data_IF_210477143993
#
_entry.id   IF_210477143993
#
_cell.length_a   1.000
_cell.length_b   1.000
_cell.length_c   1.000
_cell.angle_alpha   90.00
_cell.angle_beta   90.00
_cell.angle_gamma   90.00
#
_symmetry.space_group_name_H-M   'P 1'
#
loop_
_entity.id
_entity.type
_entity.pdbx_description
1 polymer ?
#
# COMPACT_ATOMS: atom_id res chain seq x y z
N UNK A 1 -10.21 21.82 -20.83
CA UNK A 1 -9.40 22.15 -19.85
C UNK A 1 -10.63 23.44 -18.40
N UNK A 2 -11.00 22.77 -17.54
CA UNK A 2 -11.28 23.30 -16.26
C UNK A 2 -10.41 24.32 -16.19
N UNK A 3 -10.85 25.96 -15.70
CA UNK A 3 -9.96 27.06 -15.34
C UNK A 3 -9.07 26.42 -14.32
N UNK A 4 -9.49 26.01 -13.47
CA UNK A 4 -8.89 25.65 -12.25
C UNK A 4 -7.58 24.70 -12.29
N UNK A 5 -7.57 24.04 -13.49
CA UNK A 5 -6.41 22.85 -13.77
C UNK A 5 -5.27 24.10 -14.92
N UNK A 6 -5.64 25.00 -15.40
CA UNK A 6 -5.10 25.57 -16.40
C UNK A 6 -4.17 26.65 -15.04
N UNK A 7 -4.45 27.10 -14.41
CA UNK A 7 -3.89 27.73 -13.35
C UNK A 7 -3.31 27.31 -12.20
N UNK A 8 -3.39 25.81 -12.08
CA UNK A 8 -3.11 24.96 -10.75
C UNK A 8 -3.15 25.51 -9.63
N UNK A 9 -4.60 25.89 -9.36
CA UNK A 9 -4.80 26.28 -8.38
C UNK A 9 -4.85 25.82 -7.02
N UNK A 10 -4.52 26.11 -5.95
CA UNK A 10 -4.53 25.38 -4.85
C UNK A 10 -5.71 24.37 -4.30
N UNK A 11 -6.95 25.19 -5.35
CA UNK A 11 -8.15 23.70 -4.89
C UNK A 11 -8.06 22.93 -6.35
N UNK A 12 -7.23 23.11 -7.22
CA UNK A 12 -7.02 21.67 -8.17
C UNK A 12 -5.65 20.97 -7.76
N UNK A 13 -4.79 21.53 -6.63
CA UNK A 13 -3.77 20.73 -6.39
C UNK A 13 -4.87 19.73 -5.14
N UNK A 14 -5.58 20.19 -4.44
CA UNK A 14 -6.68 19.71 -3.45
C UNK A 14 -7.29 18.89 -4.05
N UNK A 15 -7.85 19.19 -5.10
CA UNK A 15 -8.77 17.83 -6.06
C UNK A 15 -7.70 16.73 -6.61
N UNK A 16 -5.89 17.07 -6.96
CA UNK A 16 -5.68 16.01 -7.54
C UNK A 16 -5.10 15.23 -6.55
N UNK A 17 -4.63 15.53 -5.13
CA UNK A 17 -4.71 14.79 -4.46
C UNK A 17 -5.48 13.59 -3.67
N UNK A 18 -7.04 13.97 -4.23
CA UNK A 18 -8.23 13.47 -3.26
C UNK A 18 -8.50 12.18 -3.97
N UNK A 19 -7.70 11.38 -5.13
CA UNK A 19 -7.80 9.39 -5.39
C UNK A 19 -6.37 9.45 -4.79
N UNK A 20 -5.29 9.59 -4.81
CA UNK A 20 -4.66 9.09 -3.46
C UNK A 20 -4.73 9.19 -2.27
N UNK A 21 -5.51 10.21 -1.45
CA UNK A 21 -5.79 10.10 -0.49
C UNK A 21 -6.99 8.98 -0.19
N UNK A 22 -7.67 8.96 -0.86
CA UNK A 22 -9.12 7.78 -1.09
C UNK A 22 -8.41 6.41 -0.46
N UNK A 23 -6.86 5.78 -1.36
CA UNK A 23 -5.71 4.89 -1.27
C UNK A 23 -5.22 4.69 0.00
N UNK A 24 -4.98 5.70 0.81
CA UNK A 24 -4.12 5.94 2.02
C UNK A 24 -5.22 5.98 2.53
N UNK A 25 -7.19 6.32 2.75
CA UNK A 25 -7.80 5.86 4.07
C UNK A 25 -7.91 4.81 3.42
N UNK A 26 -8.30 4.05 2.11
CA UNK A 26 -8.65 2.60 2.47
C UNK A 26 -7.68 1.99 3.11
N UNK A 27 -6.56 1.52 3.01
CA UNK A 27 -5.17 1.17 3.89
C UNK A 27 -5.42 1.64 5.24
N UNK A 28 -5.83 2.77 5.90
CA UNK A 28 -5.63 3.30 7.27
C UNK A 28 -7.37 2.01 8.34
N UNK A 29 -8.33 2.30 6.91
CA UNK A 29 -9.32 1.22 7.33
C UNK A 29 -9.00 -0.20 7.67
N UNK A 30 -7.89 -0.40 6.73
CA UNK A 30 -8.03 -2.39 6.47
C UNK A 30 -6.97 -2.38 8.06
N UNK A 31 -6.45 -1.47 7.91
CA UNK A 31 -5.32 -1.52 9.00
C UNK A 31 -5.70 -1.92 10.42
N UNK A 32 -6.71 -0.31 10.86
CA UNK A 32 -7.36 -0.66 11.75
C UNK A 32 -8.26 -1.96 12.29
N UNK A 33 -8.92 -1.95 11.07
CA UNK A 33 -10.47 -2.97 11.43
C UNK A 33 -10.27 -4.44 10.96
N UNK A 34 -8.87 -4.83 10.26
CA UNK A 34 -9.15 -6.25 9.51
C UNK A 34 -8.87 -6.97 10.50
N UNK A 35 -7.87 -7.32 11.47
CA UNK A 35 -7.16 -7.71 11.92
C UNK A 35 -8.60 -8.13 13.72
N UNK A 36 -9.15 -6.56 13.52
CA UNK A 36 -9.87 -6.84 14.86
C UNK A 36 -11.26 -7.66 14.19
N UNK A 37 -11.84 -7.27 13.11
CA UNK A 37 -13.11 -7.95 12.74
C UNK A 37 -12.66 -9.57 12.34
N UNK A 38 -11.73 -10.00 12.10
CA UNK A 38 -11.90 -11.34 11.72
C UNK A 38 -11.30 -11.71 12.73
N UNK A 39 -10.61 -11.47 14.04
CA UNK A 39 -10.62 -11.97 15.69
C UNK A 39 -11.65 -12.09 16.17
N UNK A 40 -12.74 -10.89 16.25
CA UNK A 40 -14.14 -10.67 17.44
C UNK A 40 -15.44 -11.49 16.44
N UNK A 41 -15.30 -11.07 15.44
CA UNK A 41 -16.18 -11.51 14.55
C UNK A 41 -16.77 -12.57 14.00
N UNK A 42 -15.05 -13.25 13.82
CA UNK A 42 -15.18 -14.58 12.92
C UNK A 42 -14.07 -15.72 13.88
N UNK A 43 -13.55 -14.83 14.88
CA UNK A 43 -13.30 -16.11 15.96
C UNK A 43 -11.61 -16.45 15.43
N UNK A 44 -11.38 -15.91 14.22
CA UNK A 44 -10.01 -16.32 13.66
C UNK A 44 -8.80 -16.18 14.35
N UNK A 45 -8.26 -17.46 14.31
CA UNK A 45 -6.98 -17.48 15.17
C UNK A 45 -5.92 -16.97 14.44
N UNK A 46 -4.89 -16.27 15.36
CA UNK A 46 -4.04 -15.49 14.71
C UNK A 46 -2.93 -15.71 13.23
N UNK A 47 -2.95 -16.90 13.20
CA UNK A 47 -1.55 -17.71 12.12
C UNK A 47 -2.64 -17.42 10.73
N UNK A 48 -4.19 -17.91 11.20
CA UNK A 48 -4.80 -17.65 10.11
C UNK A 48 -5.25 -15.93 9.59
N UNK A 49 -5.09 -15.23 10.79
CA UNK A 49 -5.22 -13.70 10.05
C UNK A 49 -3.85 -13.25 10.06
N UNK A 50 -2.92 -14.06 10.05
CA UNK A 50 -1.42 -13.96 9.40
C UNK A 50 -1.27 -13.98 7.70
N UNK A 51 -2.09 -15.23 7.44
CA UNK A 51 -2.50 -15.74 6.02
C UNK A 51 -3.01 -15.27 5.35
N UNK A 52 -4.26 -14.07 5.78
CA UNK A 52 -4.94 -13.19 5.30
C UNK A 52 -4.02 -11.75 5.25
N UNK A 53 -3.23 -11.53 6.22
CA UNK A 53 -2.11 -10.42 5.70
C UNK A 53 -1.36 -10.71 4.92
N UNK A 54 -0.83 -11.84 4.38
CA UNK A 54 0.20 -12.49 3.20
C UNK A 54 -0.49 -12.16 1.96
N UNK A 55 -2.01 -11.91 2.02
CA UNK A 55 -1.87 -11.18 0.63
C UNK A 55 -1.84 -10.39 0.04
N UNK A 56 -1.93 -9.33 1.08
CA UNK A 56 -0.89 -8.08 0.50
C UNK A 56 0.20 -7.84 -0.23
N UNK A 57 1.17 -8.57 0.28
CA UNK A 57 2.84 -8.81 -0.82
C UNK A 57 2.31 -9.44 -2.32
N UNK A 58 1.38 -9.94 -1.88
CA UNK A 58 1.31 -11.14 -3.46
C UNK A 58 0.38 -9.67 -3.90
N UNK A 59 -0.78 -9.24 -3.39
CA UNK A 59 -1.33 -8.09 -4.24
C UNK A 59 -0.26 -6.75 -5.05
N UNK A 60 0.34 -6.42 -4.30
CA UNK A 60 1.63 -5.42 -4.36
C UNK A 60 2.29 -5.56 -5.25
N UNK A 61 2.50 -7.26 -5.67
CA UNK A 61 3.67 -7.16 -6.71
C UNK A 61 3.03 -7.41 -7.92
N UNK A 62 1.86 -7.82 -8.31
CA UNK A 62 0.87 -7.58 -9.11
C UNK A 62 0.37 -6.91 -9.60
N UNK A 63 -0.23 -5.93 -8.46
CA UNK A 63 -1.31 -4.72 -8.69
C UNK A 63 -0.32 -3.82 -9.14
N UNK A 64 0.92 -3.21 -8.67
CA UNK A 64 1.29 -1.98 -8.75
C UNK A 64 2.33 -2.35 -10.53
N UNK A 65 3.14 -3.46 -10.24
CA UNK A 65 3.95 -3.57 -11.73
C UNK A 65 3.11 -4.23 -12.71
N UNK A 66 2.30 -5.06 -12.81
CA UNK A 66 1.20 -5.13 -14.18
C UNK A 66 0.74 -3.73 -14.29
N UNK A 67 -0.42 -3.32 -13.59
CA UNK A 67 -1.14 -2.42 -13.58
C UNK A 67 -0.21 -0.66 -14.06
N UNK A 68 0.79 -0.84 -13.17
CA UNK A 68 1.54 0.38 -13.64
C UNK A 68 1.91 0.45 -15.25
N UNK A 69 2.61 -0.87 -15.70
CA UNK A 69 2.89 -0.98 -17.36
C UNK A 69 1.82 -0.68 -17.99
N UNK A 70 0.20 -1.40 -17.82
CA UNK A 70 -0.90 -1.13 -18.50
C UNK A 70 -1.69 -0.16 -18.63
N UNK A 71 -1.52 0.69 -17.90
CA UNK A 71 -1.93 2.19 -17.28
C UNK A 71 -1.07 3.38 -18.61
N UNK A 72 0.46 2.64 -18.56
CA UNK A 72 1.49 3.75 -19.02
C UNK A 72 0.93 3.65 -20.66
N UNK A 73 0.47 2.75 -21.32
CA UNK A 73 -0.34 2.38 -22.16
C UNK A 73 -1.53 2.39 -23.11
N UNK A 74 -2.65 2.16 -22.43
CA UNK A 74 -4.15 2.36 -22.50
C UNK A 74 -4.27 3.35 -22.10
N UNK A 75 -5.61 3.90 -23.19
CA UNK A 75 -6.37 4.79 -23.47
C UNK A 75 -7.70 3.97 -23.47
N UNK A 76 -8.23 4.79 -22.56
CA UNK A 76 -9.91 4.27 -22.48
C UNK A 76 -11.13 5.04 -21.47
N UNK A 77 -12.19 5.47 -21.34
CA UNK A 77 -12.63 6.12 -20.45
C UNK A 77 -11.98 7.74 -20.59
N UNK A 78 -11.70 7.91 -21.29
CA UNK A 78 -10.86 9.55 -21.57
C UNK A 78 -9.76 9.67 -21.02
N UNK A 79 -8.96 8.72 -20.42
CA UNK A 79 -7.98 9.04 -19.89
C UNK A 79 -7.10 7.56 -19.99
N UNK A 80 -5.57 7.67 -19.09
CA UNK A 80 -4.77 6.82 -18.98
C UNK A 80 -4.91 5.87 -17.44
N UNK A 81 -4.93 7.33 -16.67
CA UNK A 81 -4.96 6.74 -15.30
C UNK A 81 -6.24 6.82 -14.70
N UNK A 82 -7.03 7.96 -15.18
CA UNK A 82 -8.37 7.59 -14.38
C UNK A 82 -9.35 6.40 -14.66
N UNK A 83 -9.18 5.62 -15.68
CA UNK A 83 -9.98 4.12 -15.59
C UNK A 83 -9.52 3.17 -14.47
N UNK A 84 -8.08 3.18 -14.13
CA UNK A 84 -7.74 2.50 -12.69
C UNK A 84 -7.84 3.12 -11.58
N UNK A 85 -7.78 4.25 -11.36
CA UNK A 85 -8.28 4.91 -10.24
C UNK A 85 -10.39 5.07 -10.26
N UNK A 86 -11.07 4.96 -11.18
CA UNK A 86 -12.55 4.74 -11.11
C UNK A 86 -12.54 3.14 -10.45
N UNK A 87 -11.32 2.23 -11.53
CA UNK A 87 -11.87 0.89 -10.95
C UNK A 87 -11.29 0.35 -9.36
N UNK A 88 -10.03 0.73 -9.54
CA UNK A 88 -9.38 0.47 -7.60
C UNK A 88 -10.13 1.37 -7.11
N UNK A 89 -10.91 2.15 -7.32
CA UNK A 89 -11.45 3.05 -5.88
C UNK A 89 -12.73 2.15 -5.37
N UNK A 90 -13.33 2.30 -6.56
CA UNK A 90 -14.21 1.60 -6.64
C UNK A 90 -14.63 -0.10 -5.67
N UNK A 91 -13.23 -0.97 -6.33
CA UNK A 91 -13.24 -1.94 -6.20
C UNK A 91 -13.11 -2.15 -4.52
N UNK A 92 -12.13 -1.04 -4.06
CA UNK A 92 -11.57 -0.94 -2.76
C UNK A 92 -12.67 -0.46 -2.00
N UNK A 93 -13.87 0.17 -2.22
CA UNK A 93 -14.95 0.41 -1.52
C UNK A 93 -15.63 -0.55 -1.06
N UNK A 94 -15.66 -1.45 -2.36
CA UNK A 94 -16.92 -2.57 -2.07
C UNK A 94 -16.32 -3.69 -1.17
N UNK A 95 -14.96 -4.15 -1.63
CA UNK A 95 -14.20 -4.58 -0.35
C UNK A 95 -14.27 -4.47 1.41
N UNK A 96 -14.33 -3.12 1.52
CA UNK A 96 -14.37 -2.50 2.73
C UNK A 96 -15.50 -2.87 3.01
N UNK A 97 -16.89 -2.84 2.45
CA UNK A 97 -17.94 -2.94 2.75
C UNK A 97 -18.20 -4.17 3.13
N UNK A 98 -17.60 -5.14 2.15
CA UNK A 98 -17.73 -6.72 2.92
C UNK A 98 -17.13 -7.32 3.71
N UNK A 99 -16.43 -6.81 4.86
CA UNK A 99 -15.17 -7.06 5.43
C UNK A 99 -16.58 -7.67 6.69
N UNK A 100 -17.28 -7.08 7.15
CA UNK A 100 -18.44 -7.51 7.94
C UNK A 100 -19.04 -8.40 7.40
N UNK A 101 -19.30 -8.86 6.47
CA UNK A 101 -20.27 -9.40 5.43
C UNK A 101 -19.03 -11.00 5.36
N UNK A 102 -18.16 -11.40 5.20
CA UNK A 102 -17.35 -12.58 5.03
C UNK A 102 -18.23 -13.52 5.25
N UNK A 103 -18.54 -13.80 6.62
CA UNK A 103 -19.25 -15.00 7.00
C UNK A 103 -20.91 -15.18 6.22
N UNK A 104 -21.96 -13.90 5.96
CA UNK A 104 -22.71 -14.13 5.05
C UNK A 104 -22.44 -14.28 3.47
N UNK A 105 -21.34 -14.00 3.27
CA UNK A 105 -20.74 -14.05 1.72
C UNK A 105 -20.22 -15.74 1.80
N UNK A 106 -19.54 -16.09 3.38
CA UNK A 106 -19.01 -17.58 2.91
C UNK A 106 -20.09 -18.86 2.58
N UNK A 107 -21.43 -18.86 3.32
CA UNK A 107 -22.25 -19.52 3.47
C UNK A 107 -23.45 -19.51 2.26
N UNK A 108 -23.29 -17.64 1.79
CA UNK A 108 -23.99 -17.82 0.12
C UNK A 108 -23.34 -18.67 -0.46
N UNK A 109 -21.97 -18.68 -1.00
CA UNK A 109 -21.69 -19.32 -1.61
C UNK A 109 -21.37 -20.85 -1.65
N UNK A 110 -21.60 -21.51 -0.33
CA UNK A 110 -21.25 -22.79 0.28
C UNK A 110 -19.87 -23.46 0.54
N UNK A 111 -19.03 -22.35 0.76
CA UNK A 111 -17.72 -22.83 1.30
C UNK A 111 -17.81 -22.61 3.15
N UNK A 112 -17.37 -23.83 3.27
CA UNK A 112 -17.83 -24.12 5.29
C UNK A 112 -16.78 -23.20 5.90
N UNK A 113 -15.54 -22.86 5.54
CA UNK A 113 -14.65 -21.70 5.91
C UNK A 113 -14.32 -20.30 5.48
N UNK A 114 -14.67 -19.47 6.50
CA UNK A 114 -15.11 -18.27 6.51
C UNK A 114 -13.02 -17.63 6.20
N UNK A 115 -12.30 -18.66 6.51
CA UNK A 115 -10.86 -18.69 6.10
C UNK A 115 -10.65 -17.76 4.34
N UNK A 116 -11.26 -19.03 3.75
CA UNK A 116 -11.00 -18.44 2.29
C UNK A 116 -11.58 -17.54 1.85
N UNK A 117 -12.72 -17.00 2.06
CA UNK A 117 -13.27 -15.70 1.51
C UNK A 117 -12.91 -14.68 2.47
N UNK A 118 -12.24 -14.69 3.74
CA UNK A 118 -11.30 -13.32 4.23
C UNK A 118 -10.10 -13.51 3.75
N UNK A 119 -9.34 -14.40 3.06
CA UNK A 119 -8.30 -14.35 2.20
C UNK A 119 -8.42 -13.55 0.65
N UNK A 120 -9.76 -13.58 0.15
CA UNK A 120 -10.32 -13.59 -0.77
C UNK A 120 -10.44 -11.86 -1.28
N UNK A 121 -11.47 -11.81 -0.16
CA UNK A 121 -11.58 -10.34 0.66
C UNK A 121 -10.18 -9.11 0.42
N UNK A 122 -9.24 -9.59 1.52
CA UNK A 122 -8.45 -9.21 1.64
C UNK A 122 -7.52 -9.01 0.43
N UNK A 123 -7.35 -9.94 -0.27
CA UNK A 123 -6.30 -9.96 -1.61
C UNK A 123 -6.95 -9.18 -2.84
N UNK A 124 -8.19 -9.18 -2.48
CA UNK A 124 -8.96 -8.29 -3.68
C UNK A 124 -9.05 -6.53 -3.01
N UNK A 125 -9.12 -6.52 -1.83
CA UNK A 125 -8.51 -4.87 -1.47
C UNK A 125 -7.52 -4.32 -1.64
N UNK A 126 -6.32 -4.93 -1.20
CA UNK A 126 -5.27 -4.95 -1.54
C UNK A 126 -4.91 -4.88 -3.32
N UNK A 127 -5.45 -5.63 -3.75
CA UNK A 127 -5.07 -5.79 -5.57
C UNK A 127 -5.92 -4.51 -6.13
N UNK A 128 -6.95 -4.07 -5.10
CA UNK A 128 -7.39 -2.73 -6.17
C UNK A 128 -6.99 -1.28 -5.41
N UNK A 129 -6.29 -1.53 -4.15
CA UNK A 129 -5.76 -0.41 -3.36
C UNK A 129 -4.41 -0.01 -4.65
N UNK A 130 -3.58 -1.27 -4.85
CA UNK A 130 -2.58 -1.60 -5.93
C UNK A 130 -2.49 -1.06 -7.27
N UNK A 131 -3.65 -1.81 -7.67
CA UNK A 131 -4.39 -0.57 -8.94
C UNK A 131 -4.81 0.37 -9.30
N UNK A 132 -5.09 0.85 -8.04
CA UNK A 132 -5.24 2.70 -8.15
C UNK A 132 -3.85 3.70 -7.87
N UNK A 133 -2.87 3.05 -6.65
CA UNK A 133 -2.00 3.45 -6.21
C UNK A 133 -0.87 4.15 -6.90
N UNK A 134 -0.32 4.10 -8.25
CA UNK A 134 0.69 4.36 -9.02
C UNK A 134 0.03 5.10 -9.90
N UNK A 135 -1.29 5.07 -10.68
CA UNK A 135 -2.11 5.83 -11.44
C UNK A 135 -2.77 6.79 -10.51
N UNK A 136 -2.60 6.85 -9.54
CA UNK A 136 -2.90 8.36 -8.26
C UNK A 136 -1.81 9.13 -8.41
N UNK A 137 -0.43 8.23 -8.05
CA UNK A 137 0.89 9.40 -7.94
C UNK A 137 0.91 9.87 -9.51
N UNK A 138 0.95 8.97 -10.48
CA UNK A 138 1.66 9.21 -11.59
C UNK A 138 0.52 10.68 -12.40
N UNK A 139 -0.71 10.39 -12.61
CA UNK A 139 -1.70 11.77 -12.73
C UNK A 139 -1.19 13.00 -12.41
N UNK A 140 -0.55 12.83 -11.36
CA UNK A 140 0.18 14.38 -10.88
C UNK A 140 1.31 14.58 -11.57
N UNK A 141 1.91 13.72 -12.15
CA UNK A 141 2.88 14.11 -12.98
C UNK A 141 2.64 14.21 -14.62
N UNK A 142 1.19 13.41 -15.13
CA UNK A 142 0.96 13.76 -16.41
C UNK A 142 0.29 15.05 -16.13
N UNK A 143 -0.23 16.13 -15.65
CA UNK A 143 -1.04 17.07 -15.51
C UNK A 143 -0.37 18.40 -14.97
N UNK A 144 0.78 18.02 -14.19
CA UNK A 144 1.38 19.29 -13.75
C UNK A 144 3.07 19.47 -14.53
N UNK A 145 3.30 21.02 -14.95
CA UNK A 145 4.75 20.57 -15.96
C UNK A 145 5.85 20.08 -14.69
N UNK A 146 6.78 19.91 -15.02
CA UNK A 146 8.07 19.36 -14.42
C UNK A 146 8.56 20.68 -13.92
N UNK A 147 9.01 20.07 -12.42
CA UNK A 147 9.89 21.09 -11.51
C UNK A 147 9.20 21.41 -10.13
N UNK A 148 9.09 22.62 -9.76
CA UNK A 148 8.17 23.47 -8.59
C UNK A 148 6.86 23.24 -8.82
N UNK A 149 6.30 23.13 -9.70
CA UNK A 149 4.27 23.21 -9.67
C UNK A 149 4.63 21.25 -9.39
N UNK A 150 4.92 20.28 -10.29
CA UNK A 150 5.02 19.32 -9.64
C UNK A 150 5.33 18.69 -8.52
N UNK A 151 6.37 19.16 -8.00
CA UNK A 151 6.91 19.00 -6.63
C UNK A 151 6.00 19.46 -5.48
N UNK A 152 5.21 20.71 -5.97
CA UNK A 152 4.53 21.06 -5.15
C UNK A 152 2.61 20.33 -5.10
N UNK A 153 2.60 19.64 -6.29
CA UNK A 153 1.66 18.68 -6.84
C UNK A 153 1.90 17.41 -5.42
N UNK A 154 3.16 16.94 -5.55
CA UNK A 154 3.29 15.71 -4.62
C UNK A 154 3.53 16.06 -3.48
N UNK A 155 3.71 17.48 -2.89
CA UNK A 155 3.56 17.71 -1.21
C UNK A 155 2.08 17.99 -0.74
N UNK A 156 1.46 18.34 -1.79
CA UNK A 156 0.03 18.72 -1.45
C UNK A 156 -0.83 17.07 -1.14
N UNK A 157 -0.41 16.54 -2.54
CA UNK A 157 -1.26 14.86 -2.30
C UNK A 157 -0.23 14.61 -0.75
N UNK A 158 0.76 14.48 -0.48
CA UNK A 158 1.10 13.82 0.61
C UNK A 158 0.73 14.50 1.85
N UNK A 159 0.08 15.67 2.38
CA UNK A 159 -0.47 16.73 3.35
C UNK A 159 -1.53 16.57 3.37
N UNK A 160 -2.16 16.23 2.47
CA UNK A 160 -4.01 16.22 2.46
C UNK A 160 -3.82 14.14 2.49
N UNK A 161 -3.37 13.59 1.99
CA UNK A 161 -3.44 12.37 2.66
C UNK A 161 -2.73 11.76 4.02
N UNK A 162 -1.76 12.50 4.48
CA UNK A 162 -1.64 11.61 5.61
C UNK A 162 -3.04 12.88 6.44
N UNK A 163 -3.12 14.12 6.54
CA UNK A 163 -4.35 15.04 7.29
C UNK A 163 -5.49 13.61 6.91
N UNK A 164 -5.84 13.11 6.46
CA UNK A 164 -6.96 12.16 5.92
C UNK A 164 -6.82 10.46 6.45
N UNK A 165 -5.70 10.46 6.58
CA UNK A 165 -5.12 8.86 7.19
C UNK A 165 -5.35 9.40 8.82
N UNK A 166 -4.97 10.20 9.66
CA UNK A 166 -5.20 10.28 10.78
C UNK A 166 -6.64 10.95 11.15
N UNK A 167 -7.23 11.33 10.09
CA UNK A 167 -8.78 11.39 10.50
C UNK A 167 -9.30 9.45 10.24
N UNK A 168 -9.00 8.54 9.46
CA UNK A 168 -9.57 7.64 9.23
C UNK A 168 -9.65 7.03 11.21
N UNK A 169 -7.65 7.22 11.35
CA UNK A 169 -7.57 6.59 12.77
C UNK A 169 -8.69 7.09 13.79
N UNK A 170 -8.78 8.58 14.14
CA UNK A 170 -9.81 9.36 14.92
C UNK A 170 -11.55 8.88 14.65
N UNK A 171 -11.91 8.80 13.66
CA UNK A 171 -13.27 7.71 12.93
C UNK A 171 -13.26 6.53 14.07
N UNK A 172 -12.33 5.46 13.65
CA UNK A 172 -12.26 4.73 14.73
C UNK A 172 -11.84 4.53 16.24
N UNK A 173 -11.44 5.07 16.50
CA UNK A 173 -11.28 5.39 17.69
C UNK A 173 -12.20 6.18 19.17
N UNK A 174 -13.18 7.00 17.98
CA UNK A 174 -14.33 7.83 18.38
C UNK A 174 -15.60 7.09 18.61
N UNK A 175 -15.67 6.33 17.24
CA UNK A 175 -17.33 5.71 16.76
C UNK A 175 -16.82 4.38 17.17
N UNK A 176 -15.22 3.70 16.89
CA UNK A 176 -15.39 2.41 16.73
C UNK A 176 -15.28 1.82 15.32
N UNK A 177 -14.81 0.99 15.14
CA UNK A 177 -14.19 0.02 13.57
C UNK A 177 -15.30 -0.49 13.00
N UNK A 178 -16.89 -0.46 13.25
CA UNK A 178 -17.78 -0.20 12.32
C UNK A 178 -18.07 0.66 12.05
N UNK A 179 -18.32 1.86 12.55
CA UNK A 179 -18.34 3.21 11.88
C UNK A 179 -16.84 3.41 10.88
N UNK A 180 -15.86 3.14 10.93
CA UNK A 180 -14.72 3.51 10.08
C UNK A 180 -15.29 2.76 9.24
N UNK A 181 -15.47 1.13 9.30
CA UNK A 181 -15.77 0.65 7.85
C UNK A 181 -16.62 0.99 7.32
N UNK A 182 -17.41 1.58 6.78
CA UNK A 182 -18.90 2.44 6.70
C UNK A 182 -18.79 3.54 6.18
N UNK A 183 -18.18 4.00 7.14
CA UNK A 183 -17.63 5.66 6.75
C UNK A 183 -16.74 5.88 5.98
N UNK A 184 -15.28 4.84 6.30
CA UNK A 184 -14.29 5.05 5.13
C UNK A 184 -14.66 4.35 3.57
N UNK A 185 -15.74 2.91 3.54
CA UNK A 185 -15.61 2.70 2.65
C UNK A 185 -16.56 3.66 1.47
N UNK A 186 -17.61 4.72 2.09
CA UNK A 186 -18.28 5.75 1.65
C UNK A 186 -17.09 6.99 0.75
N UNK A 187 -16.44 7.57 1.84
CA UNK A 187 -15.25 8.46 1.94
C UNK A 187 -14.45 8.05 0.38
N UNK A 188 -13.72 6.79 0.68
CA UNK A 188 -12.98 5.97 -0.31
C UNK A 188 -13.82 6.13 -1.74
N UNK A 189 -15.12 5.70 -1.73
CA UNK A 189 -15.55 5.48 -2.89
C UNK A 189 -16.14 7.12 -3.32
N UNK A 190 -16.70 8.09 -2.99
CA UNK A 190 -16.59 9.47 -3.35
C UNK A 190 -15.20 10.02 -3.59
N UNK A 191 -14.20 10.07 -2.62
CA UNK A 191 -13.05 11.12 -3.48
C UNK A 191 -12.28 9.93 -4.63
N UNK A 192 -12.95 8.67 -4.89
CA UNK A 192 -11.63 8.55 -5.66
C UNK A 192 -12.85 8.53 -6.86
N UNK A 193 -14.21 8.93 -7.13
CA UNK A 193 -14.83 8.41 -8.00
C UNK A 193 -14.98 10.24 -8.64
N UNK A 194 -15.54 10.91 -7.45
CA UNK A 194 -15.87 12.76 -8.02
C UNK A 194 -14.86 13.28 -8.47
N UNK A 195 -13.43 13.30 -7.66
CA UNK A 195 -11.87 14.24 -8.58
C UNK A 195 -11.87 13.75 -9.89
N UNK A 196 -11.96 12.73 -10.23
CA UNK A 196 -11.40 12.60 -11.74
C UNK A 196 -11.98 12.78 -12.66
N UNK A 197 -13.64 13.54 -12.43
CA UNK A 197 -14.32 14.34 -13.55
C UNK A 197 -13.58 15.39 -13.68
N UNK A 198 -13.05 16.31 -12.70
CA UNK A 198 -12.58 17.41 -13.25
C UNK A 198 -10.80 17.46 -13.04
N UNK A 199 -10.41 16.31 -13.24
CA UNK A 199 -8.93 16.08 -13.81
C UNK A 199 -8.74 15.90 -15.11
N UNK A 200 -8.62 16.37 -16.10
CA UNK A 200 -8.31 16.11 -17.74
C UNK A 200 -6.87 15.52 -18.00
N UNK A 201 -6.53 14.68 -18.26
CA UNK A 201 -5.49 13.83 -19.28
C UNK A 201 -4.76 14.58 -19.98
N UNK A 202 -3.60 14.85 -20.63
CA UNK A 202 -3.32 15.18 -21.99
C UNK A 202 -3.05 13.63 -22.78
N UNK A 203 -3.79 13.52 -24.26
CA UNK A 203 -3.63 12.22 -25.10
C UNK A 203 -2.24 12.20 -25.10
N UNK A 204 -1.48 13.09 -25.11
CA UNK A 204 0.19 12.52 -25.05
C UNK A 204 0.99 13.82 -24.38
N UNK A 205 1.77 12.46 -24.15
CA UNK A 205 2.87 13.26 -22.94
C UNK A 205 3.94 13.57 -23.83
N UNK A 206 4.23 15.16 -23.32
CA UNK A 206 6.02 15.34 -24.21
C UNK A 206 6.68 15.08 -24.57
N UNK A 207 7.74 14.82 -25.38
CA UNK A 207 8.21 14.09 -26.28
C UNK A 207 9.62 14.03 -25.40
N UNK A 208 9.84 14.98 -24.19
CA UNK A 208 10.94 14.38 -23.26
C UNK A 208 10.04 13.06 -22.55
N UNK A 209 8.88 13.07 -21.53
CA UNK A 209 8.74 12.01 -21.28
C UNK A 209 8.80 10.72 -21.71
N UNK A 210 8.25 10.77 -23.17
CA UNK A 210 8.23 9.42 -24.07
C UNK A 210 9.64 8.97 -24.19
N UNK A 211 10.81 9.34 -23.58
CA UNK A 211 11.92 9.07 -24.05
C UNK A 211 12.77 7.94 -23.06
N UNK A 212 12.32 8.56 -22.11
CA UNK A 212 12.21 7.72 -20.56
C UNK A 212 11.18 6.35 -20.95
N UNK A 213 10.26 6.56 -21.74
CA UNK A 213 9.29 5.38 -21.59
C UNK A 213 9.93 4.36 -22.73
N UNK A 214 10.86 3.53 -22.07
CA UNK A 214 11.99 2.37 -22.87
C UNK A 214 11.35 1.37 -23.56
N UNK A 215 11.56 1.19 -24.89
CA UNK A 215 11.23 0.02 -25.39
C UNK A 215 11.10 -1.28 -24.50
N UNK A 216 10.50 -2.40 -24.69
CA UNK A 216 9.84 -3.11 -23.70
C UNK A 216 11.01 -4.54 -24.43
N UNK A 217 12.42 -4.12 -23.90
CA UNK A 217 13.45 -5.50 -23.81
C UNK A 217 13.42 -6.37 -23.10
N UNK A 218 13.38 -7.88 -23.81
CA UNK A 218 13.03 -9.27 -23.10
C UNK A 218 13.76 -9.47 -21.82
N UNK A 219 15.39 -8.30 -21.55
CA UNK A 219 16.11 -8.74 -20.89
C UNK A 219 15.81 -7.57 -19.62
N UNK A 220 14.68 -6.86 -19.58
CA UNK A 220 14.72 -6.07 -18.32
C UNK A 220 13.94 -6.55 -17.34
N UNK A 221 13.14 -7.76 -17.55
CA UNK A 221 12.79 -8.37 -16.30
C UNK A 221 13.64 -8.85 -15.38
N UNK A 222 14.65 -9.57 -16.03
CA UNK A 222 15.44 -10.31 -15.63
C UNK A 222 16.43 -9.55 -14.87
N UNK A 223 16.72 -8.22 -15.48
CA UNK A 223 17.37 -7.48 -14.75
C UNK A 223 16.59 -6.77 -13.10
N UNK A 224 15.28 -6.51 -13.45
CA UNK A 224 14.44 -6.05 -12.79
C UNK A 224 14.70 -7.07 -10.91
N UNK A 225 14.21 -8.03 -11.67
CA UNK A 225 14.40 -9.18 -10.58
C UNK A 225 15.89 -9.18 -10.01
N UNK A 226 16.81 -9.39 -10.56
CA UNK A 226 18.09 -9.35 -10.01
C UNK A 226 18.33 -7.50 -9.17
N UNK A 227 17.68 -6.56 -9.65
CA UNK A 227 17.91 -5.43 -8.60
C UNK A 227 16.72 -5.33 -7.49
N UNK A 228 16.28 -6.33 -7.31
CA UNK A 228 15.02 -6.73 -6.35
C UNK A 228 16.11 -7.85 -5.58
N UNK A 229 17.16 -8.42 -5.43
CA UNK A 229 17.84 -9.08 -4.61
C UNK A 229 17.51 -9.20 -3.37
N UNK A 230 17.59 -8.17 -2.68
CA UNK A 230 17.00 -7.83 -1.71
C UNK A 230 15.78 -8.75 -0.55
N UNK A 231 14.83 -8.55 -1.75
CA UNK A 231 13.27 -9.21 -1.21
C UNK A 231 13.33 -10.42 -1.49
N UNK A 232 14.25 -10.78 -2.40
CA UNK A 232 14.09 -11.98 -3.02
C UNK A 232 13.15 -13.58 -1.79
N UNK A 233 13.87 -13.50 -0.37
CA UNK A 233 13.14 -14.66 0.44
C UNK A 233 12.02 -14.21 0.84
N UNK A 234 11.47 -12.81 0.59
CA UNK A 234 10.24 -12.55 0.83
C UNK A 234 9.11 -12.60 -0.26
N UNK A 235 9.59 -12.31 -1.34
CA UNK A 235 8.82 -12.97 -2.73
C UNK A 235 9.21 -14.40 -2.67
N UNK A 236 9.62 -15.52 -2.33
CA UNK A 236 9.47 -16.73 -2.45
C UNK A 236 8.90 -17.19 -1.79
N UNK A 237 8.88 -16.69 -0.06
CA UNK A 237 7.83 -17.17 0.87
C UNK A 237 6.38 -17.31 0.93
N UNK A 238 6.29 -15.81 0.15
CA UNK A 238 4.52 -15.58 0.35
C UNK A 238 4.01 -16.63 -0.83
N UNK A 239 4.44 -17.58 -2.06
CA UNK A 239 3.71 -17.94 -2.80
C UNK A 239 3.77 -19.56 -2.03
N UNK A 240 4.77 -20.12 -1.54
CA UNK A 240 5.43 -21.27 -1.28
C UNK A 240 4.42 -21.10 -0.05
N UNK A 241 4.23 -20.47 0.79
CA UNK A 241 3.74 -20.42 2.18
C UNK A 241 2.27 -21.05 2.11
N UNK A 242 1.95 -19.53 1.03
CA UNK A 242 0.41 -19.68 0.51
C UNK A 242 0.15 -21.76 -0.23
N UNK A 243 1.17 -22.13 -1.21
CA UNK A 243 1.19 -22.73 -1.53
C UNK A 243 1.03 -24.57 -0.40
N UNK A 244 1.99 -24.40 0.46
CA UNK A 244 2.23 -25.57 1.37
C UNK A 244 0.39 -25.53 1.87
N UNK A 245 0.25 -24.49 2.65
CA UNK A 245 -1.27 -24.46 3.27
C UNK A 245 -2.35 -25.22 2.58
N UNK A 246 -2.29 -24.52 1.13
CA UNK A 246 -3.42 -25.05 0.67
C UNK A 246 -3.14 -26.34 0.43
N UNK A 247 -1.91 -26.99 0.19
CA UNK A 247 -1.97 -28.43 0.02
C UNK A 247 -1.91 -29.60 0.68
N UNK A 248 -1.98 -28.71 2.04
CA UNK A 248 -1.87 -29.76 3.12
C UNK A 248 -0.72 -30.36 3.74
N UNK A 249 0.14 -30.25 2.93
CA UNK A 249 1.64 -30.57 2.94
C UNK A 249 2.04 -29.94 3.82
N UNK A 250 2.53 -31.27 5.03
CA UNK A 250 3.32 -30.75 6.57
C UNK A 250 4.94 -30.78 5.88
N UNK A 251 5.47 -29.86 5.28
CA UNK A 251 6.42 -29.34 5.82
C UNK A 251 7.39 -29.16 6.73
N UNK A 252 8.09 -29.45 7.64
CA UNK A 252 8.48 -29.83 8.99
C UNK A 252 8.40 -27.98 9.31
N UNK A 253 8.25 -27.28 10.19
CA UNK A 253 7.56 -25.73 10.46
C UNK A 253 9.22 -25.50 10.89
N UNK A 254 9.35 -24.34 10.22
CA UNK A 254 10.83 -23.75 10.30
C UNK A 254 12.03 -23.87 8.80
N UNK A 255 11.31 -25.23 8.04
CA UNK A 255 12.91 -25.13 7.30
C UNK A 255 12.38 -24.14 5.62
N UNK A 256 11.52 -24.04 5.72
CA UNK A 256 10.79 -23.10 4.60
C UNK A 256 10.89 -21.48 4.94
N UNK A 257 10.68 -20.99 5.87
CA UNK A 257 10.80 -19.76 6.66
C UNK A 257 12.43 -19.87 6.97
N UNK A 258 13.47 -20.36 7.28
CA UNK A 258 15.18 -20.26 7.47
C UNK A 258 15.31 -20.26 6.12
N UNK A 259 15.07 -21.19 5.06
CA UNK A 259 15.78 -20.69 3.62
C UNK A 259 15.13 -19.75 3.32
N UNK A 260 14.03 -19.10 2.68
CA UNK A 260 13.61 -17.84 2.59
C UNK A 260 14.09 -16.65 3.36
N UNK A 261 14.74 -16.91 4.94
CA UNK A 261 15.37 -15.65 5.56
C UNK A 261 17.53 -15.95 5.27
N UNK A 262 17.54 -17.01 4.77
CA UNK A 262 18.89 -17.15 4.50
C UNK A 262 19.33 -16.36 3.35
N UNK A 263 17.93 -16.64 2.36
CA UNK A 263 18.06 -16.37 1.06
C UNK A 263 18.03 -14.96 0.80
N UNK A 264 17.23 -13.85 1.86
CA UNK A 264 17.03 -12.71 2.30
C UNK A 264 18.42 -12.29 2.82
N UNK A 265 18.86 -12.39 3.66
CA UNK A 265 20.22 -12.27 4.06
C UNK A 265 21.54 -12.14 3.49
N UNK A 266 21.66 -13.51 2.60
CA UNK A 266 22.44 -13.58 1.47
C UNK A 266 22.50 -12.41 0.38
N UNK A 267 21.30 -11.84 -0.09
CA UNK A 267 21.03 -11.10 -1.03
C UNK A 267 21.35 -9.61 -0.65
N UNK A 268 21.09 -9.81 0.92
CA UNK A 268 21.36 -8.21 1.55
C UNK A 268 22.89 -8.04 1.48
N UNK A 269 23.84 -9.09 2.15
CA UNK A 269 25.04 -9.37 2.84
C UNK A 269 25.73 -9.25 1.18
N UNK A 270 25.13 -9.71 -0.34
CA UNK A 270 25.94 -9.36 -1.37
C UNK A 270 25.68 -7.83 -1.93
N UNK A 271 24.65 -6.92 -1.62
CA UNK A 271 24.58 -5.87 -2.15
C UNK A 271 25.89 -4.89 -0.99
N UNK A 272 25.58 -4.95 0.03
CA UNK A 272 26.67 -4.50 0.93
C UNK A 272 28.20 -4.75 1.05
N UNK A 273 28.46 -5.86 0.56
CA UNK A 273 29.89 -5.84 0.08
C UNK A 273 29.98 -5.32 -1.29
N UNK A 274 29.51 -4.88 -2.65
CA UNK A 274 29.80 -3.96 -3.25
C UNK A 274 30.43 -3.26 -2.58
N UNK A 275 31.66 -2.46 -3.30
CA UNK A 275 31.94 -1.07 -3.39
C UNK A 275 31.26 0.06 -3.98
N UNK A 276 31.85 1.47 -3.14
CA UNK A 276 31.01 2.38 -3.75
C UNK A 276 32.11 2.43 -4.86
N UNK A 277 31.05 3.13 -6.10
CA UNK A 277 31.92 3.55 -7.24
C UNK A 277 31.39 4.88 -7.13
N UNK A 278 32.86 5.61 -6.95
CA UNK A 278 33.13 7.31 -7.03
C UNK A 278 32.52 8.04 -8.24
N UNK A 279 32.80 7.44 -9.15
CA UNK A 279 32.15 7.68 -10.19
C UNK A 279 30.59 7.34 -10.47
N UNK A 280 29.71 8.44 -10.88
CA UNK A 280 27.98 8.58 -10.65
C UNK A 280 27.81 7.81 -12.17
N UNK A 281 27.94 6.70 -12.05
CA UNK A 281 27.33 6.10 -13.58
C UNK A 281 25.84 5.30 -13.24
N UNK A 282 25.35 4.38 -14.33
CA UNK A 282 24.21 3.57 -13.85
C UNK A 282 24.43 2.40 -13.11
N UNK A 283 25.37 2.25 -13.03
CA UNK A 283 25.84 1.01 -11.64
C UNK A 283 25.74 1.44 -10.53
N UNK A 284 26.08 2.85 -10.28
CA UNK A 284 26.01 3.40 -8.50
C UNK A 284 24.88 3.69 -8.31
N UNK A 285 23.74 4.31 -8.97
CA UNK A 285 22.57 4.14 -9.20
C UNK A 285 21.79 2.87 -8.68
N UNK A 286 21.94 1.43 -9.31
CA UNK A 286 21.35 0.54 -8.80
C UNK A 286 22.23 0.12 -7.74
N UNK A 287 23.16 0.37 -7.21
CA UNK A 287 23.63 -0.20 -6.12
C UNK A 287 23.19 0.07 -4.49
N UNK A 288 22.89 2.21 -4.93
CA UNK A 288 21.89 2.88 -3.76
C UNK A 288 20.93 2.79 -4.03
N UNK A 289 20.26 2.11 -5.15
CA UNK A 289 18.78 1.72 -4.95
C UNK A 289 18.62 0.46 -4.04
N UNK A 290 19.30 -0.75 -4.52
CA UNK A 290 19.61 -2.01 -3.59
C UNK A 290 19.97 -1.79 -2.29
N UNK A 291 20.56 -0.73 -1.41
CA UNK A 291 20.96 -0.78 -0.28
C UNK A 291 19.48 -0.18 0.34
N UNK A 292 19.03 0.96 -0.28
CA UNK A 292 17.57 1.93 0.51
C UNK A 292 16.45 0.46 -0.33
N UNK A 293 16.44 -0.38 -0.54
CA UNK A 293 15.52 -1.46 -0.79
C UNK A 293 15.77 -2.73 0.63
N UNK A 294 17.35 -3.01 0.65
CA UNK A 294 17.11 -3.67 1.51
C UNK A 294 16.64 -2.95 2.57
N UNK A 295 17.52 -1.67 3.28
CA UNK A 295 17.07 -0.97 4.66
C UNK A 295 15.30 -1.04 4.72
N UNK A 296 14.47 -0.59 3.75
CA UNK A 296 13.65 -0.72 3.90
C UNK A 296 12.27 -2.18 3.95
N UNK A 297 12.96 -3.08 3.19
CA UNK A 297 12.36 -4.18 3.48
C UNK A 297 12.22 -5.06 4.91
N UNK A 298 13.55 -4.58 5.69
CA UNK A 298 13.60 -4.90 7.29
C UNK A 298 12.43 -4.05 8.13
N UNK A 299 12.74 -2.90 7.73
CA UNK A 299 11.52 -1.84 8.21
C UNK A 299 9.89 -2.44 8.20
N UNK A 300 9.85 -2.76 6.51
CA UNK A 300 8.67 -2.87 6.84
C UNK A 300 8.16 -4.58 6.95
N UNK A 301 8.98 -5.26 7.23
CA UNK A 301 8.61 -6.33 8.57
C UNK A 301 8.24 -5.98 9.34
N UNK A 302 8.86 -5.55 10.05
CA UNK A 302 8.61 -4.94 11.62
C UNK A 302 7.22 -4.14 11.44
N UNK A 303 6.96 -3.38 10.30
CA UNK A 303 5.31 -2.73 10.34
C UNK A 303 4.51 -3.82 9.80
N UNK A 304 4.73 -5.20 9.32
CA UNK A 304 3.61 -6.01 9.15
C UNK A 304 3.39 -6.84 9.86
N UNK A 305 4.72 -6.77 11.03
CA UNK A 305 4.65 -7.97 11.98
C UNK A 305 3.92 -7.26 12.97
N UNK A 306 3.41 -5.89 13.29
CA UNK A 306 2.78 -5.06 13.88
C UNK A 306 1.46 -5.45 14.03
N UNK A 307 1.16 -4.50 12.14
CA UNK A 307 -0.33 -4.99 11.90
C UNK A 307 -1.48 -6.43 12.40
N UNK A 308 -0.34 -7.29 12.24
CA UNK A 308 -0.66 -8.59 12.32
C UNK A 308 -1.07 -8.76 14.32
N UNK A 309 0.05 -8.37 14.78
CA UNK A 309 0.25 -8.79 16.05
C UNK A 309 -0.24 -7.90 16.76
N UNK A 310 -0.53 -6.43 16.74
CA UNK A 310 -1.22 -5.20 17.63
C UNK A 310 -2.13 -5.91 18.14
N UNK A 311 -3.36 -6.34 17.36
CA UNK A 311 -4.86 -6.29 17.94
C UNK A 311 -4.44 -7.50 18.67
N UNK A 312 -3.68 -8.60 18.55
CA UNK A 312 -3.84 -10.17 19.90
C UNK A 312 -2.97 -9.54 20.98
N UNK A 313 -2.09 -8.70 20.39
CA UNK A 313 -0.89 -7.99 22.03
C UNK A 313 -2.13 -7.40 22.72
N UNK A 314 -3.00 -6.29 22.00
CA UNK A 314 -4.12 -5.47 23.28
C UNK A 314 -4.83 -6.33 23.63
N UNK A 315 -5.37 -7.38 22.60
CA UNK A 315 -6.15 -8.09 23.51
C UNK A 315 -6.37 -9.07 24.53
N UNK A 316 -5.04 -9.69 24.18
CA UNK A 316 -4.26 -10.65 25.80
C UNK A 316 -3.93 -9.57 26.68
N UNK A 317 -3.46 -8.34 26.81
CA UNK A 317 -3.28 -7.40 27.76
C UNK A 317 -4.38 -6.54 29.03
N UNK A 318 -5.54 -6.31 27.42
CA UNK A 318 -6.69 -5.90 28.17
C UNK A 318 -7.83 -6.67 27.57
N UNK A 319 -8.00 -7.87 28.58
CA UNK A 319 -8.79 -8.88 28.08
C UNK A 319 -9.97 -8.66 29.13
N UNK A 320 -10.24 -7.44 29.76
CA UNK A 320 -11.75 -6.79 30.26
C UNK A 320 -12.23 -5.60 29.47
N UNK A 321 -11.65 -5.27 28.38
CA UNK A 321 -12.05 -4.44 27.40
C UNK A 321 -13.49 -5.08 26.55
N UNK A 322 -14.70 -4.33 26.12
CA UNK A 322 -15.28 -4.87 25.52
C UNK A 322 -14.91 -5.21 23.62
N UNK A 323 -15.18 -5.53 22.91
CA UNK A 323 -14.42 -5.94 21.52
C UNK A 323 -14.67 -4.90 20.63
N UNK A 324 -15.52 -3.99 21.00
CA UNK A 324 -15.56 -2.42 20.56
C UNK A 324 -14.79 -1.95 21.03
N UNK A 325 -14.86 -1.74 22.29
CA UNK A 325 -13.53 -0.74 22.85
C UNK A 325 -11.65 -1.02 22.78
N UNK A 326 -11.84 -2.42 22.42
CA UNK A 326 -10.53 -3.11 21.65
C UNK A 326 -10.33 -2.38 20.68
N UNK A 327 -11.31 -2.53 19.86
CA UNK A 327 -11.41 -1.99 18.37
C UNK A 327 -10.96 -0.56 18.44
N UNK A 328 -11.54 0.53 19.25
CA UNK A 328 -11.00 1.82 19.50
C UNK A 328 -9.87 2.02 20.28
N UNK A 329 -9.35 1.19 21.11
CA UNK A 329 -7.84 1.31 21.50
C UNK A 329 -6.83 1.27 20.54
N UNK A 330 -7.38 0.28 19.40
CA UNK A 330 -6.28 -0.37 18.08
C UNK A 330 -6.31 1.03 17.25
N UNK A 331 -7.49 1.80 16.98
CA UNK A 331 -7.68 2.83 16.08
C UNK A 331 -6.56 4.23 16.72
N UNK A 332 -6.64 4.14 18.38
CA UNK A 332 -6.37 5.71 19.03
C UNK A 332 -4.92 4.90 19.39
N UNK A 333 -4.53 3.66 18.61
CA UNK A 333 -2.96 3.64 18.46
C UNK A 333 -2.27 3.89 17.63
N UNK A 334 -3.22 3.61 16.00
CA UNK A 334 -2.43 4.25 14.99
C UNK A 334 -2.36 5.44 14.97
N UNK A 335 -3.62 6.13 15.39
CA UNK A 335 -3.57 7.64 15.69
C UNK A 335 -2.35 8.50 15.99
N UNK A 336 -2.25 7.54 17.30
CA UNK A 336 -0.99 8.15 17.62
C UNK A 336 0.62 7.64 16.60
N UNK A 337 0.46 6.60 16.43
CA UNK A 337 1.93 6.20 16.06
C UNK A 337 1.69 7.20 14.36
N UNK A 338 0.65 7.88 13.91
CA UNK A 338 0.50 8.30 12.68
C UNK A 338 0.80 9.88 12.79
N UNK A 339 0.12 10.35 14.02
CA UNK A 339 0.37 12.08 14.73
C UNK A 339 1.75 12.06 14.99
N UNK A 340 2.79 10.97 15.44
CA UNK A 340 3.74 10.77 15.66
C UNK A 340 4.95 11.10 14.65
N UNK A 341 4.60 10.15 13.62
CA UNK A 341 4.84 9.99 12.37
C UNK A 341 5.53 11.66 11.70
N UNK A 342 3.91 12.18 11.74
CA UNK A 342 4.09 13.20 10.97
C UNK A 342 4.84 14.48 11.52
N UNK A 343 4.95 14.26 12.75
CA UNK A 343 5.54 15.69 13.62
C UNK A 343 7.12 15.49 13.88
N UNK A 344 7.28 14.45 14.38
CA UNK A 344 8.60 13.94 15.00
C UNK A 344 9.78 14.23 13.38
N UNK A 345 9.58 14.02 12.14
CA UNK A 345 10.34 14.10 11.07
C UNK A 345 10.60 15.43 10.96
N UNK A 346 9.62 16.13 10.84
CA UNK A 346 10.34 17.60 10.61
C UNK A 346 10.98 18.21 12.22
N UNK A 347 10.61 17.85 12.90
CA UNK A 347 11.26 18.70 13.88
C UNK A 347 12.80 18.12 14.06
N UNK A 348 12.70 16.67 13.70
CA UNK A 348 13.94 16.15 14.38
C UNK A 348 14.95 16.15 12.75
N UNK A 349 14.49 15.32 12.37
CA UNK A 349 15.23 14.77 11.25
C UNK A 349 15.44 15.43 9.88
N UNK A 350 14.50 16.84 9.41
CA UNK A 350 14.74 17.80 8.96
C UNK A 350 16.31 18.59 9.49
N UNK A 351 16.37 19.08 10.44
CA UNK A 351 17.76 19.66 11.26
C UNK A 351 18.74 18.61 11.28
N UNK A 352 18.80 17.28 11.60
CA UNK A 352 19.63 16.38 11.41
C UNK A 352 19.93 16.00 9.77
N UNK A 353 19.64 16.51 9.10
CA UNK A 353 19.86 16.27 7.20
C UNK A 353 20.72 17.44 6.94
N UNK A 354 20.19 18.47 7.05
CA UNK A 354 20.64 19.33 7.13
C UNK A 354 22.30 19.73 7.72
N UNK A 355 22.50 19.08 8.82
CA UNK A 355 23.35 19.35 9.50
C UNK A 355 24.75 17.93 8.90
N UNK A 356 24.27 17.13 9.27
CA UNK A 356 25.08 15.22 8.74
C UNK A 356 24.70 14.91 7.47
N UNK A 357 24.20 15.62 6.93
CA UNK A 357 23.81 15.63 5.23
C UNK A 357 22.86 14.37 5.09
N UNK A 358 22.57 14.07 3.68
CA UNK A 358 21.60 13.10 3.38
C UNK A 358 21.64 12.01 3.24
N UNK A 359 22.46 11.31 4.25
CA UNK A 359 23.28 9.99 3.62
C UNK A 359 22.69 8.98 4.49
#
# INVERSE_FOLDING_TARGET
MLDLQKKLSPAFYTILSLPSTAMGFALSVQISALSWILSTQYNLAIHEIGLVWAAGPIAGIFGQVIVGMISDEVWFWGGRRRPFILIGGTLSALMLLALPFIGVISTGLGFESVVGIAILIALTLDLSINISFNPTRSIIADVTPSGNERTKGYTWMQTISGTFGVGAYAIGAIWGNYALIYVGAIIVFLISFIPIWFIKEPEKLSEKEEVLSVTPDKNKWISALFSIKPLWGFLAYAPLGMFKKLSGQSLSPGILELACLLLTVYGIFQVLKQPESEVANQRSNEIGFQRILAAHAFTWMGIQTMFIYMFAFIQNKMNFLSENDLGKVISLSFLLLNAVAAILPAIFLQPLSEKWGKV
#
